data_IF_466042662299
#
_entry.id   IF_466042662299
#
_cell.length_a   1.000
_cell.length_b   1.000
_cell.length_c   1.000
_cell.angle_alpha   90.00
_cell.angle_beta   90.00
_cell.angle_gamma   90.00
#
_symmetry.space_group_name_H-M   'P 1'
#
loop_
_entity.id
_entity.type
_entity.pdbx_description
1 polymer ?
#
# COMPACT_ATOMS: atom_id res chain seq x y z
N UNK A 1 13.44 12.07 -15.16
CA UNK A 1 14.21 11.62 -14.20
C UNK A 1 14.51 10.25 -15.12
N UNK A 2 15.76 9.85 -14.93
CA UNK A 2 15.99 8.60 -15.42
C UNK A 2 16.25 7.59 -14.44
N UNK A 3 15.90 6.41 -15.06
CA UNK A 3 15.04 4.70 -14.12
C UNK A 3 16.47 4.50 -14.01
N UNK A 4 16.53 3.98 -12.70
CA UNK A 4 17.66 2.57 -12.16
C UNK A 4 17.58 1.72 -12.57
N UNK A 5 18.70 1.20 -12.86
CA UNK A 5 19.54 0.12 -13.50
C UNK A 5 18.33 -0.98 -12.60
N UNK A 6 18.06 -2.52 -13.10
CA UNK A 6 17.26 -3.42 -12.31
C UNK A 6 18.88 -3.76 -11.20
N UNK A 7 18.52 -4.38 -9.54
CA UNK A 7 18.92 -4.29 -8.54
C UNK A 7 19.64 -3.21 -7.93
N UNK A 8 19.60 -1.64 -8.46
CA UNK A 8 20.07 -0.41 -7.48
C UNK A 8 19.30 -0.45 -6.62
N UNK A 9 19.25 -0.44 -5.28
CA UNK A 9 18.60 -0.11 -3.99
C UNK A 9 18.76 1.27 -3.78
N UNK A 10 19.13 2.10 -4.97
CA UNK A 10 19.49 3.94 -4.48
C UNK A 10 19.76 4.35 -5.55
N UNK A 11 19.40 5.72 -5.98
CA UNK A 11 19.53 6.40 -6.75
C UNK A 11 20.81 7.27 -6.89
N UNK A 12 21.36 7.88 -7.77
CA UNK A 12 22.77 8.07 -7.82
C UNK A 12 23.28 9.17 -6.54
N UNK A 13 21.83 9.79 -5.85
CA UNK A 13 21.95 10.04 -4.71
C UNK A 13 22.46 9.58 -3.56
N UNK A 14 22.47 8.12 -3.76
CA UNK A 14 22.08 7.33 -2.38
C UNK A 14 20.98 7.06 -1.86
N UNK A 15 19.61 7.84 -2.38
CA UNK A 15 18.60 7.84 -2.05
C UNK A 15 17.69 6.44 -1.87
N UNK A 16 17.73 5.61 -1.43
CA UNK A 16 16.81 4.50 -1.40
C UNK A 16 15.55 4.42 -2.33
N UNK A 17 15.08 3.74 -3.53
CA UNK A 17 13.68 3.79 -4.10
C UNK A 17 12.92 3.01 -3.29
N UNK A 18 11.79 3.50 -2.72
CA UNK A 18 11.05 3.09 -1.91
C UNK A 18 10.74 2.07 -2.69
N UNK A 19 10.32 0.60 -1.32
CA UNK A 19 10.03 -1.01 -1.94
C UNK A 19 8.51 -0.72 -1.61
N UNK A 20 7.78 0.01 -0.63
CA UNK A 20 6.49 0.06 -0.26
C UNK A 20 6.16 1.69 -0.26
N UNK A 21 4.94 1.98 -1.17
CA UNK A 21 4.07 2.96 -0.94
C UNK A 21 3.06 3.15 -0.11
N UNK A 22 3.19 2.90 1.01
CA UNK A 22 1.43 3.38 1.74
C UNK A 22 1.38 4.90 1.72
N UNK A 23 0.05 4.83 0.93
CA UNK A 23 -0.41 6.08 0.72
C UNK A 23 -1.63 6.35 1.25
N UNK A 24 -1.18 6.44 2.99
CA UNK A 24 -2.53 7.39 3.68
C UNK A 24 -3.08 8.15 3.07
N UNK A 25 -4.21 8.32 2.25
CA UNK A 25 -4.14 9.40 2.00
C UNK A 25 -6.27 9.42 2.44
N UNK A 26 -6.52 10.85 3.13
CA UNK A 26 -8.08 10.85 3.36
C UNK A 26 -8.40 11.20 1.53
N UNK A 27 -8.95 10.25 1.33
CA UNK A 27 -9.35 10.52 -0.58
C UNK A 27 -11.14 10.86 -0.35
N UNK A 28 -10.47 12.79 -0.02
CA UNK A 28 -12.07 13.62 -0.20
C UNK A 28 -12.09 14.63 -0.99
N UNK A 29 -12.86 14.32 -1.69
CA UNK A 29 -14.32 15.62 -1.88
C UNK A 29 -14.58 16.81 -0.81
N UNK A 30 -14.34 17.85 -0.83
CA UNK A 30 -14.60 18.48 0.07
C UNK A 30 -16.20 18.31 1.10
N UNK A 31 -16.92 17.78 0.32
CA UNK A 31 -18.46 17.34 0.40
C UNK A 31 -18.34 15.47 1.37
N UNK A 32 -17.55 15.29 0.77
CA UNK A 32 -17.07 13.72 1.73
C UNK A 32 -15.68 14.20 2.78
N UNK A 33 -15.52 15.07 2.89
CA UNK A 33 -14.79 15.42 4.51
C UNK A 33 -16.19 15.71 5.63
N UNK A 34 -17.05 16.41 4.93
CA UNK A 34 -18.28 16.97 5.67
C UNK A 34 -18.88 15.90 6.44
N UNK A 35 -18.73 14.41 5.36
CA UNK A 35 -19.59 13.46 5.50
C UNK A 35 -18.80 12.86 6.46
N UNK A 36 -17.24 12.36 6.49
CA UNK A 36 -16.82 11.34 7.31
C UNK A 36 -16.24 12.15 8.67
N UNK A 37 -16.06 13.32 8.24
CA UNK A 37 -16.11 14.14 9.83
C UNK A 37 -17.54 13.82 10.64
N UNK A 38 -18.09 13.51 10.53
CA UNK A 38 -19.42 13.03 10.89
C UNK A 38 -19.87 11.91 11.40
N UNK A 39 -19.14 10.88 10.64
CA UNK A 39 -19.59 9.16 11.24
C UNK A 39 -18.33 8.44 11.78
N UNK A 40 -16.87 9.44 11.84
CA UNK A 40 -15.65 8.90 11.71
C UNK A 40 -15.04 7.35 11.36
N UNK A 41 -15.36 7.18 9.98
CA UNK A 41 -15.32 6.30 9.04
C UNK A 41 -14.03 7.17 8.43
N UNK A 42 -13.12 6.24 7.96
CA UNK A 42 -11.71 6.30 7.00
C UNK A 42 -12.05 5.10 6.04
N UNK A 43 -11.70 5.94 5.20
CA UNK A 43 -11.08 5.30 3.58
C UNK A 43 -9.40 5.01 3.62
N UNK A 44 -8.61 4.18 3.36
CA UNK A 44 -7.68 4.04 3.55
C UNK A 44 -6.70 2.87 2.29
N UNK A 45 -5.85 3.38 1.60
CA UNK A 45 -5.21 2.59 0.29
C UNK A 45 -3.68 1.92 0.45
N UNK A 46 -3.46 1.17 0.44
CA UNK A 46 -2.20 0.12 0.43
C UNK A 46 -1.93 -0.09 -1.02
N UNK A 47 -0.89 0.75 -1.45
CA UNK A 47 -0.03 0.01 -2.71
C UNK A 47 1.52 -0.46 -2.99
N UNK A 48 1.66 -1.75 -3.10
CA UNK A 48 2.40 -2.11 -3.15
C UNK A 48 3.03 -2.15 -4.46
N UNK A 49 4.30 -1.78 -4.43
CA UNK A 49 4.92 -1.64 -6.03
C UNK A 49 6.76 -2.52 -5.94
N UNK A 50 6.56 -3.33 -6.59
CA UNK A 50 8.02 -4.66 -7.13
C UNK A 50 9.00 -3.38 -7.85
N UNK A 51 9.84 -3.05 -7.25
CA UNK A 51 11.34 -2.74 -7.96
C UNK A 51 11.87 -2.90 -9.25
N UNK A 52 11.83 -4.23 -9.07
CA UNK A 52 11.53 -5.09 -10.69
C UNK A 52 11.02 -5.03 -11.73
N UNK A 53 9.82 -4.59 -11.36
CA UNK A 53 8.55 -4.51 -12.74
C UNK A 53 8.72 -3.23 -13.49
N UNK A 54 9.96 -3.05 -13.92
CA UNK A 54 10.52 -1.99 -15.01
C UNK A 54 10.12 -1.23 -16.13
N UNK A 55 8.50 -1.42 -16.15
CA UNK A 55 7.80 -1.49 -17.10
C UNK A 55 6.42 -0.29 -17.08
N UNK A 56 5.67 -0.34 -15.91
CA UNK A 56 4.81 0.58 -15.70
C UNK A 56 4.49 1.28 -14.71
N UNK A 57 5.27 1.33 -13.32
CA UNK A 57 5.24 2.04 -11.80
C UNK A 57 3.62 1.72 -11.86
N UNK A 58 2.78 0.24 -11.97
CA UNK A 58 1.55 -0.03 -11.67
C UNK A 58 1.63 -1.03 -10.28
N UNK A 59 1.21 -0.51 -9.39
CA UNK A 59 0.85 -1.54 -8.05
C UNK A 59 0.52 -2.76 -8.47
N UNK A 60 1.66 -3.92 -7.50
CA UNK A 60 1.18 -5.35 -8.25
C UNK A 60 0.08 -5.92 -6.72
N UNK A 61 -0.14 -4.97 -5.63
CA UNK A 61 -1.06 -5.08 -4.65
C UNK A 61 -1.52 -3.85 -4.11
N UNK A 62 -2.90 -3.83 -4.29
CA UNK A 62 -3.53 -2.59 -4.67
C UNK A 62 -4.92 -3.17 -2.99
N UNK A 63 -4.89 -2.51 -1.86
CA UNK A 63 -5.50 -3.10 -1.11
C UNK A 63 -6.24 -1.63 -0.20
N UNK A 64 -7.70 -1.47 -0.55
CA UNK A 64 -8.57 -0.92 0.21
C UNK A 64 -8.85 -1.27 1.58
N UNK A 65 -8.45 -0.31 2.41
CA UNK A 65 -8.86 -0.97 3.70
C UNK A 65 -9.21 0.54 4.63
N UNK A 66 -9.47 -0.11 5.73
CA UNK A 66 -10.25 1.38 6.77
C UNK A 66 -11.50 0.97 6.91
N UNK A 67 -12.37 1.57 7.54
CA UNK A 67 -14.28 1.48 7.77
C UNK A 67 -14.87 1.82 6.37
N UNK A 68 -14.26 2.74 5.60
CA UNK A 68 -15.45 3.31 4.15
C UNK A 68 -14.48 2.66 3.50
N UNK A 69 -15.43 3.07 2.00
CA UNK A 69 -15.10 2.72 0.43
C UNK A 69 -14.04 3.87 0.15
N UNK A 70 -12.91 3.43 -0.42
CA UNK A 70 -12.48 3.96 -1.64
C UNK A 70 -13.73 4.87 -1.99
N UNK A 71 -13.27 6.40 -2.54
CA UNK A 71 -14.11 7.35 -3.22
C UNK A 71 -13.86 6.81 -4.75
N UNK A 72 -14.48 7.02 -5.48
CA UNK A 72 -14.75 6.72 -7.37
C UNK A 72 -14.02 7.19 -8.02
N UNK A 73 -13.42 8.45 -7.66
CA UNK A 73 -12.55 9.23 -8.07
C UNK A 73 -10.95 8.84 -7.90
N UNK A 74 -10.32 8.05 -6.76
CA UNK A 74 -9.33 7.16 -6.18
C UNK A 74 -9.65 5.68 -7.20
N UNK A 75 -10.90 4.95 -7.35
CA UNK A 75 -10.68 3.84 -8.51
C UNK A 75 -10.24 4.12 -9.88
N UNK A 76 -10.55 5.62 -10.35
CA UNK A 76 -10.68 5.89 -11.40
C UNK A 76 -9.28 6.16 -11.94
N UNK A 77 -8.32 6.87 -10.48
CA UNK A 77 -7.15 7.00 -11.18
C UNK A 77 -6.52 5.48 -11.04
N UNK A 78 -6.56 4.56 -10.25
CA UNK A 78 -6.29 3.48 -9.90
C UNK A 78 -6.41 2.93 -11.72
N UNK A 79 -7.45 2.63 -12.20
CA UNK A 79 -7.84 2.16 -13.79
C UNK A 79 -6.92 2.86 -14.46
N UNK A 80 -6.90 4.17 -14.34
CA UNK A 80 -6.19 5.31 -15.70
C UNK A 80 -4.61 4.95 -15.37
N UNK A 81 -3.61 4.66 -14.16
CA UNK A 81 -3.05 3.96 -14.21
C UNK A 81 -2.10 2.54 -14.81
N UNK A 82 -3.48 1.59 -14.83
CA UNK A 82 -3.12 0.50 -16.00
C UNK A 82 -3.79 -0.71 -14.64
N UNK A 83 -4.41 -0.36 -13.55
CA UNK A 83 -4.65 -1.02 -12.46
C UNK A 83 -5.90 -1.41 -12.43
N UNK A 84 -6.37 -3.25 -13.12
CA UNK A 84 -7.56 -3.20 -13.18
C UNK A 84 -8.68 -3.67 -12.39
N UNK A 85 -9.51 -3.58 -12.42
CA UNK A 85 -10.45 -3.53 -11.33
C UNK A 85 -10.63 -4.73 -10.54
N UNK A 86 -10.41 -6.00 -10.90
CA UNK A 86 -10.22 -7.07 -10.34
C UNK A 86 -9.20 -7.51 -9.43
N UNK A 87 -8.41 -6.24 -9.71
CA UNK A 87 -6.95 -6.72 -9.22
C UNK A 87 -7.12 -5.76 -7.43
N UNK A 88 -8.06 -4.81 -7.36
CA UNK A 88 -8.28 -4.11 -6.42
C UNK A 88 -8.75 -5.12 -5.39
N UNK A 89 -8.55 -5.17 -3.76
CA UNK A 89 -9.37 -6.03 -3.12
C UNK A 89 -9.50 -5.24 -1.76
N UNK A 90 -10.15 -5.34 -1.17
CA UNK A 90 -10.64 -4.92 0.48
C UNK A 90 -11.96 -4.37 0.66
N UNK A 91 -11.89 -3.31 1.01
CA UNK A 91 -13.34 -2.39 1.54
C UNK A 91 -13.91 -1.65 0.45
N UNK A 92 -15.61 -2.19 -0.24
CA UNK A 92 -16.15 -2.47 -1.15
C UNK A 92 -15.72 -3.64 -2.36
N UNK A 93 -14.97 -4.18 -2.08
CA UNK A 93 -14.26 -5.10 -3.01
C UNK A 93 -14.60 -6.91 -2.52
N UNK A 94 -15.43 -6.96 -1.70
CA UNK A 94 -16.04 -8.07 -0.83
C UNK A 94 -15.35 -8.12 0.25
N UNK A 95 -14.73 -7.41 1.09
CA UNK A 95 -14.29 -7.55 2.29
C UNK A 95 -15.16 -6.80 3.22
N UNK A 96 -15.20 -7.06 4.39
CA UNK A 96 -15.79 -6.00 5.61
C UNK A 96 -14.59 -5.03 6.01
N UNK A 97 -15.27 -4.75 6.74
CA UNK A 97 -14.27 -3.36 7.21
C UNK A 97 -13.55 -3.81 7.86
N UNK A 98 -11.57 -3.43 7.45
CA UNK A 98 -10.90 -3.54 8.63
C UNK A 98 -11.08 -3.12 10.26
N UNK A 99 -11.47 -3.72 10.85
CA UNK A 99 -11.86 -3.67 12.28
C UNK A 99 -11.24 -3.92 12.91
N UNK A 100 -10.65 -5.34 12.54
CA UNK A 100 -9.84 -6.07 13.76
C UNK A 100 -8.16 -6.40 13.58
N UNK A 101 -7.59 -6.82 14.52
CA UNK A 101 -5.76 -7.62 13.95
C UNK A 101 -6.51 -8.44 12.87
N UNK A 102 -5.59 -9.30 12.12
CA UNK A 102 -5.13 -10.13 11.89
C UNK A 102 -6.31 -11.00 10.96
N UNK A 103 -6.90 -10.09 9.98
CA UNK A 103 -7.66 -10.25 9.36
C UNK A 103 -6.96 -10.95 7.62
N UNK A 104 -7.41 -11.57 7.55
CA UNK A 104 -6.58 -12.34 5.91
C UNK A 104 -5.85 -11.44 4.70
N UNK A 105 -7.20 -10.72 4.63
CA UNK A 105 -6.71 -9.41 3.46
C UNK A 105 -6.47 -8.64 3.63
N UNK A 106 -6.24 -8.32 4.81
CA UNK A 106 -5.13 -7.00 5.27
C UNK A 106 -4.16 -6.99 6.02
N UNK A 107 -3.62 -8.27 5.66
CA UNK A 107 -1.69 -8.86 6.09
C UNK A 107 -1.51 -8.76 4.73
N UNK A 108 -0.66 -7.84 5.14
CA UNK A 108 0.61 -7.26 3.61
C UNK A 108 1.54 -7.82 3.69
N UNK A 109 1.82 -9.35 2.92
CA UNK A 109 3.41 -9.87 3.03
C UNK A 109 4.39 -9.22 2.18
N UNK A 110 5.48 -8.69 2.42
CA UNK A 110 6.71 -8.26 1.95
C UNK A 110 7.66 -9.32 1.92
N UNK A 111 8.11 -10.07 1.02
CA UNK A 111 8.87 -11.15 0.60
C UNK A 111 10.47 -10.33 1.38
N UNK A 112 11.14 -11.48 2.01
CA UNK A 112 12.45 -11.10 2.15
C UNK A 112 13.40 -9.90 1.09
N UNK A 113 12.77 -11.20 -0.26
CA UNK A 113 13.78 -11.13 -1.05
C UNK A 113 13.41 -9.41 -1.82
N UNK A 114 12.22 -8.88 -1.77
CA UNK A 114 12.30 -7.68 -1.98
C UNK A 114 12.73 -6.57 -0.99
N UNK A 115 12.30 -7.06 0.07
CA UNK A 115 13.23 -6.12 1.13
C UNK A 115 14.50 -5.83 1.06
N UNK A 116 15.32 -7.14 1.23
CA UNK A 116 16.65 -7.10 1.07
C UNK A 116 17.21 -6.91 -0.62
N UNK A 117 16.94 -7.05 -1.72
CA UNK A 117 16.97 -6.99 -3.01
C UNK A 117 18.45 -5.93 -3.23
N UNK A 118 19.47 -6.97 -3.42
CA UNK A 118 20.83 -5.94 -3.37
C UNK A 118 21.30 -4.98 -2.05
N UNK A 119 20.75 -5.69 -0.86
CA UNK A 119 21.66 -5.42 0.53
C UNK A 119 22.88 -6.41 0.32
N UNK A 120 23.99 -5.60 0.89
CA UNK A 120 25.19 -6.21 1.42
C UNK A 120 24.76 -7.35 2.36
N UNK A 121 25.51 -8.79 2.22
CA UNK A 121 25.24 -9.45 2.97
C UNK A 121 24.07 -10.51 2.11
N UNK A 122 23.17 -9.74 1.78
CA UNK A 122 22.11 -10.82 1.16
C UNK A 122 21.00 -10.74 2.77
N UNK A 123 19.44 -11.79 2.23
CA UNK A 123 18.83 -11.76 3.37
C UNK A 123 19.32 -12.14 4.65
N UNK A 124 18.80 -11.68 5.75
CA UNK A 124 19.26 -12.12 7.38
C UNK A 124 18.64 -13.54 7.32
N UNK A 125 19.56 -14.60 8.23
CA UNK A 125 18.68 -15.32 8.59
C UNK A 125 17.56 -15.34 8.72
N UNK A 126 17.71 -14.85 10.19
CA UNK A 126 16.51 -14.41 11.05
C UNK A 126 14.54 -13.70 10.13
N UNK A 127 15.14 -13.05 8.90
CA UNK A 127 14.16 -12.51 8.15
C UNK A 127 13.91 -13.27 6.71
N UNK A 128 14.02 -14.36 6.98
CA UNK A 128 13.69 -15.19 5.58
C UNK A 128 12.30 -15.38 5.12
N UNK A 129 11.69 -15.10 5.92
CA UNK A 129 9.58 -14.99 6.01
C UNK A 129 9.57 -13.43 5.64
N UNK A 130 10.17 -13.17 5.75
CA UNK A 130 9.53 -11.54 5.17
C UNK A 130 9.37 -10.36 6.72
N UNK A 131 8.43 -9.60 5.86
CA UNK A 131 7.58 -9.31 7.28
C UNK A 131 5.76 -9.01 6.27
N UNK A 132 5.26 -9.43 7.40
CA UNK A 132 3.58 -8.84 7.43
C UNK A 132 3.15 -8.00 8.14
N UNK A 133 2.25 -7.05 7.31
CA UNK A 133 2.40 -5.85 8.04
C UNK A 133 0.34 -6.20 8.10
N UNK A 134 0.57 -5.74 9.21
CA UNK A 134 -1.17 -5.75 9.63
C UNK A 134 -2.02 -3.95 9.16
N UNK A 135 -2.57 -4.07 7.90
CA UNK A 135 -2.98 -2.70 7.82
C UNK A 135 -4.06 -2.34 8.64
N UNK A 136 -4.34 -3.26 9.61
CA UNK A 136 -5.05 -2.53 10.91
C UNK A 136 -4.65 -1.81 11.82
N UNK A 137 -3.51 -2.62 12.69
CA UNK A 137 -2.52 -1.89 13.19
C UNK A 137 -1.90 -0.55 12.44
N UNK A 138 -1.74 -0.43 11.35
CA UNK A 138 -1.23 1.19 10.98
C UNK A 138 -2.72 1.98 10.97
N UNK A 139 -3.82 1.31 10.48
CA UNK A 139 -5.04 2.06 10.61
C UNK A 139 -4.97 2.73 12.13
N UNK A 140 -4.83 1.91 13.26
CA UNK A 140 -4.84 2.73 14.38
C UNK A 140 -3.72 3.61 14.71
N UNK A 141 -2.06 3.47 14.27
CA UNK A 141 -1.15 4.37 14.02
C UNK A 141 -2.06 5.39 13.67
N UNK A 142 -2.40 5.67 12.34
CA UNK A 142 -3.19 6.69 11.89
C UNK A 142 -4.30 7.53 12.79
N UNK A 143 -5.00 6.78 13.47
CA UNK A 143 -5.93 7.22 14.43
C UNK A 143 -5.46 7.48 15.54
N UNK A 144 -4.28 7.09 15.92
CA UNK A 144 -4.47 7.47 17.49
C UNK A 144 -3.35 8.68 17.27
N UNK A 145 -2.31 8.98 16.56
CA UNK A 145 -1.47 9.71 16.75
C UNK A 145 -1.76 11.23 15.75
N UNK A 146 -3.09 11.75 15.22
CA UNK A 146 -3.54 12.58 14.61
C UNK A 146 -4.64 12.98 15.53
#
# INVERSE_FOLDING_TARGET
>A
HARPLPGQGSNSEGRPYPTLVVEVGNSESVPSLHDLSTDGTRAMLALHYLHTNQINMVPDIIISFGTAPLHPNTIGFLINIGVPLANIVGVRFSATACNTSGIPIYQLHIPAIELFNGAFGGIPAGAVNGFYLDLWELQNIVLNDF
#
